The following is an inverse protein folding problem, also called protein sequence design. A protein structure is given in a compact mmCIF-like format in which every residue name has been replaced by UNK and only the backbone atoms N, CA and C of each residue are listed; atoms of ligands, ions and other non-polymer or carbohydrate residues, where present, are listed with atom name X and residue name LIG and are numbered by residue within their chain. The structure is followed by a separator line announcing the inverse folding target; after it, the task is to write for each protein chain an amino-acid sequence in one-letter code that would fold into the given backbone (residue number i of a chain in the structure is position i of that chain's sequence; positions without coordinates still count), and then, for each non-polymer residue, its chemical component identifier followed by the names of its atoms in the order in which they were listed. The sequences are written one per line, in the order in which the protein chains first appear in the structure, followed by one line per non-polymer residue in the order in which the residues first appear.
data_IF_552477690383
#
_entry.id   IF_552477690383
#
_cell.length_a   1.000
_cell.length_b   1.000
_cell.length_c   1.000
_cell.angle_alpha   90.00
_cell.angle_beta   90.00
_cell.angle_gamma   90.00
#
_symmetry.space_group_name_H-M   'P 1'
#
loop_
_entity.id
_entity.type
_entity.pdbx_description
1 polymer ?
#
# COMPACT_ATOMS: atom_id res chain seq x y z
N UNK A 1 3.91 18.74 -1.43
CA UNK A 1 4.45 17.19 -1.61
C UNK A 1 6.02 17.80 -2.37
N UNK A 2 6.77 17.12 -1.31
CA UNK A 2 7.61 17.39 -1.88
C UNK A 2 8.91 16.98 -3.34
N UNK A 3 9.51 17.18 -3.75
CA UNK A 3 9.95 17.34 -4.85
C UNK A 3 10.77 15.76 -5.01
N UNK A 4 10.68 15.08 -6.48
CA UNK A 4 10.97 14.08 -6.66
C UNK A 4 10.17 12.96 -5.93
N UNK A 5 9.05 13.14 -5.49
CA UNK A 5 8.17 11.84 -5.34
C UNK A 5 7.56 11.42 -6.69
N UNK A 6 6.83 10.02 -6.84
CA UNK A 6 6.10 9.83 -7.10
C UNK A 6 5.00 9.27 -6.68
N UNK A 7 3.98 9.26 -7.28
CA UNK A 7 2.55 8.91 -6.92
C UNK A 7 1.61 8.13 -8.32
N UNK A 8 1.45 7.13 -7.61
CA UNK A 8 1.05 6.03 -9.07
C UNK A 8 -0.58 6.57 -9.37
N UNK A 9 -1.15 6.49 -10.22
CA UNK A 9 -2.61 6.23 -10.68
C UNK A 9 -3.69 6.28 -9.64
N UNK A 10 -4.40 7.24 -9.83
CA UNK A 10 -5.88 6.76 -8.91
C UNK A 10 -5.57 6.89 -7.57
N UNK A 11 -4.81 7.53 -6.47
CA UNK A 11 -4.10 7.57 -5.56
C UNK A 11 -5.16 9.17 -5.37
N UNK A 12 -6.02 9.12 -4.02
CA UNK A 12 -6.55 9.97 -3.43
C UNK A 12 -5.26 11.08 -2.07
N UNK A 13 -4.61 12.25 -2.07
CA UNK A 13 -4.49 12.55 -1.33
C UNK A 13 -5.13 14.00 -1.07
N UNK A 14 -5.64 13.47 0.57
CA UNK A 14 -6.55 14.55 1.45
C UNK A 14 -5.65 15.77 1.51
N UNK A 15 -6.63 16.97 2.26
CA UNK A 15 -5.93 18.09 2.95
C UNK A 15 -4.72 17.82 3.82
N UNK A 16 -3.61 18.79 3.81
CA UNK A 16 -2.53 18.54 4.39
C UNK A 16 -1.97 17.50 4.85
N UNK A 17 -1.97 16.73 3.54
CA UNK A 17 -0.80 15.65 3.29
C UNK A 17 0.62 16.24 3.40
N UNK A 18 1.75 15.86 3.89
CA UNK A 18 3.06 16.17 3.69
C UNK A 18 3.86 14.78 3.22
N UNK A 19 4.43 14.69 2.05
CA UNK A 19 5.37 13.70 1.58
C UNK A 19 6.46 14.11 1.03
N UNK A 20 7.27 13.23 2.19
CA UNK A 20 9.13 13.86 2.39
C UNK A 20 9.59 13.38 0.49
N UNK A 21 10.73 14.14 0.75
CA UNK A 21 11.38 13.53 -0.86
C UNK A 21 11.66 12.15 -0.99
N UNK A 22 11.61 11.60 -1.91
CA UNK A 22 12.11 10.37 -2.88
C UNK A 22 10.74 9.37 -2.15
N UNK A 23 10.09 9.87 -1.92
CA UNK A 23 8.68 8.72 -1.93
C UNK A 23 8.34 8.72 -2.86
N UNK A 24 7.59 6.97 -2.87
CA UNK A 24 6.83 6.71 -3.74
C UNK A 24 5.27 6.22 -3.03
N UNK A 25 4.37 6.66 -4.19
CA UNK A 25 3.21 6.17 -3.45
C UNK A 25 2.31 5.43 -4.23
N UNK A 26 1.81 4.06 -4.42
CA UNK A 26 1.39 3.24 -4.97
C UNK A 26 0.27 3.82 -5.38
N UNK A 27 -0.48 2.94 -6.41
CA UNK A 27 -1.58 3.41 -6.96
C UNK A 27 -2.97 2.61 -5.63
N UNK A 28 -4.09 3.34 -6.11
CA UNK A 28 -5.22 3.32 -5.18
C UNK A 28 -5.48 3.73 -3.67
N UNK A 29 -4.19 4.04 -3.38
CA UNK A 29 -3.92 4.49 -1.91
C UNK A 29 -4.83 5.75 -1.68
N UNK A 30 -5.36 5.63 -0.37
CA UNK A 30 -5.94 7.02 0.37
C UNK A 30 -5.36 7.35 1.34
N UNK A 31 -4.74 8.99 0.96
CA UNK A 31 -3.71 8.83 2.21
C UNK A 31 -4.85 10.32 3.07
N UNK A 32 -5.53 10.08 4.43
CA UNK A 32 -6.29 11.15 5.20
C UNK A 32 -5.12 12.07 5.08
N UNK A 33 -6.79 12.97 5.78
CA UNK A 33 -5.79 14.33 6.22
C UNK A 33 -4.70 14.33 7.03
N UNK A 34 -4.05 15.34 7.26
CA UNK A 34 -2.94 15.65 8.34
C UNK A 34 -1.56 14.72 8.06
N UNK A 35 -1.78 13.28 7.14
CA UNK A 35 -0.88 12.63 6.88
C UNK A 35 0.29 12.75 7.02
N UNK A 36 1.25 12.75 7.34
CA UNK A 36 3.33 12.86 6.97
C UNK A 36 3.39 11.14 6.39
N UNK A 37 4.09 11.69 5.47
CA UNK A 37 4.56 10.50 4.83
C UNK A 37 6.03 10.79 4.83
N UNK A 38 7.04 9.25 5.32
CA UNK A 38 8.08 9.75 4.90
C UNK A 38 8.96 8.67 4.53
N UNK A 39 8.17 7.61 3.96
CA UNK A 39 8.42 6.03 3.24
C UNK A 39 7.55 5.94 2.37
N UNK A 40 8.17 4.53 1.52
CA UNK A 40 7.07 4.23 0.70
C UNK A 40 5.47 3.87 0.96
N UNK A 41 4.65 4.37 0.33
CA UNK A 41 3.57 3.87 0.58
C UNK A 41 2.85 2.52 -0.43
N UNK A 42 2.63 1.61 0.15
CA UNK A 42 2.27 0.11 -1.23
C UNK A 42 0.70 0.49 -1.48
N UNK A 43 0.75 0.06 -2.69
CA UNK A 43 -0.99 0.00 -3.16
C UNK A 43 -1.84 -0.44 -2.53
N UNK A 44 -3.17 0.27 -2.62
CA UNK A 44 -4.48 -0.25 -2.34
C UNK A 44 -4.76 0.17 -0.75
N UNK A 45 -3.65 0.96 -0.14
CA UNK A 45 -3.83 0.63 1.51
C UNK A 45 -4.63 2.34 1.83
N UNK A 46 -5.10 2.08 2.85
CA UNK A 46 -5.39 3.10 3.84
C UNK A 46 -4.50 3.73 4.56
N UNK A 47 -3.81 5.45 4.40
CA UNK A 47 -3.04 5.86 5.23
C UNK A 47 -3.09 6.99 6.14
N UNK A 48 -3.13 6.83 7.69
CA UNK A 48 -3.54 7.96 8.61
C UNK A 48 -2.70 8.48 9.99
N UNK A 49 -2.53 9.47 10.30
CA UNK A 49 -1.86 9.42 11.48
C UNK A 49 -0.51 10.44 11.05
N UNK A 50 0.71 11.02 12.33
CA UNK A 50 1.52 11.58 12.21
C UNK A 50 1.89 10.99 13.11
N UNK A 51 3.40 10.27 12.86
CA UNK A 51 3.83 9.97 11.70
C UNK A 51 2.20 8.83 11.08
N UNK A 52 2.51 8.83 9.63
CA UNK A 52 1.66 7.86 9.22
C UNK A 52 1.78 6.26 9.64
N UNK A 53 0.55 5.58 9.15
CA UNK A 53 0.77 4.34 9.39
C UNK A 53 -0.52 3.70 8.67
N UNK A 54 -0.59 2.43 8.65
CA UNK A 54 -1.21 1.52 7.71
C UNK A 54 -2.43 1.11 8.76
N UNK A 55 -3.42 1.61 8.07
CA UNK A 55 -4.75 1.39 8.65
C UNK A 55 -6.03 0.56 7.61
N UNK A 56 -5.48 -0.26 6.74
CA UNK A 56 -5.86 -1.51 6.20
C UNK A 56 -6.62 -1.31 4.89
N UNK A 57 -6.75 -1.58 4.54
CA UNK A 57 -7.55 -1.98 2.68
C UNK A 57 -8.40 -1.17 2.04
N UNK A 58 -7.47 -0.09 1.04
CA UNK A 58 -9.04 0.61 0.22
C UNK A 58 -10.17 0.16 0.10
N UNK A 59 -10.81 -0.34 0.71
CA UNK A 59 -11.82 -1.84 0.02
C UNK A 59 -13.08 -0.93 -0.63
N UNK A 60 -13.63 0.26 -0.41
CA UNK A 60 -14.54 0.54 -1.14
C UNK A 60 -14.14 1.01 -2.38
N UNK A 61 -13.12 1.48 -2.42
CA UNK A 61 -12.62 2.21 -3.96
C UNK A 61 -12.40 1.19 -4.64
N UNK A 62 -11.47 0.19 -4.11
CA UNK A 62 -11.10 -1.13 -5.11
C UNK A 62 -12.30 -1.70 -5.70
N UNK A 63 -13.52 -1.85 -4.98
CA UNK A 63 -14.44 -2.57 -5.05
C UNK A 63 -15.59 -2.06 -6.12
N UNK A 64 -15.64 -0.42 -5.53
CA UNK A 64 -16.68 0.48 -6.83
C UNK A 64 -15.78 1.01 -8.10
N UNK A 65 -14.38 1.15 -8.03
CA UNK A 65 -14.02 2.16 -8.98
C UNK A 65 -12.49 0.99 -10.10
N UNK A 66 -12.45 -0.23 -9.41
CA UNK A 66 -11.36 -0.75 -9.91
C UNK A 66 -12.18 -2.09 -10.03
N UNK A 67 -13.37 -2.46 -9.89
CA UNK A 67 -13.96 -3.44 -9.99
C UNK A 67 -13.42 -4.56 -9.62
N UNK A 68 -12.42 -4.56 -8.27
CA UNK A 68 -12.22 -6.17 -7.93
C UNK A 68 -13.12 -6.92 -7.17
N UNK A 69 -12.74 -8.14 -7.38
CA UNK A 69 -13.88 -9.05 -6.99
C UNK A 69 -13.51 -9.24 -5.80
N UNK A 70 -14.66 -9.28 -4.79
CA UNK A 70 -14.49 -10.22 -3.17
C UNK A 70 -13.12 -11.34 -2.74
N UNK A 71 -13.21 -12.20 -3.80
CA UNK A 71 -11.99 -12.94 -3.79
C UNK A 71 -10.21 -12.28 -3.80
N UNK A 72 -10.74 -11.46 -4.65
CA UNK A 72 -9.63 -10.99 -4.97
C UNK A 72 -8.58 -10.09 -4.32
N UNK A 73 -10.11 -8.92 -3.37
CA UNK A 73 -9.56 -8.21 -2.07
C UNK A 73 -9.32 -9.07 -1.15
N UNK A 74 -9.89 -10.14 -0.87
CA UNK A 74 -9.40 -11.20 0.38
C UNK A 74 -8.07 -11.71 0.26
N UNK A 75 -7.28 -11.55 -1.31
CA UNK A 75 -6.46 -11.98 -1.31
C UNK A 75 -5.20 -10.51 -1.17
N UNK A 76 -5.40 -9.45 -1.33
CA UNK A 76 -5.05 -8.33 -0.87
C UNK A 76 -4.95 -7.96 0.25
N UNK A 77 -6.09 -7.97 1.19
CA UNK A 77 -6.47 -8.34 2.71
C UNK A 77 -4.95 -9.11 3.47
N UNK A 78 -5.25 -10.42 2.63
CA UNK A 78 -4.04 -11.86 3.12
C UNK A 78 -2.87 -11.52 3.08
N UNK A 79 -2.44 -10.49 1.75
CA UNK A 79 -0.93 -10.45 1.48
C UNK A 79 -0.25 -9.08 2.46
N UNK A 80 -1.69 -8.33 2.62
CA UNK A 80 -1.11 -6.91 3.95
C UNK A 80 -1.03 -7.76 5.56
N UNK A 81 -1.74 -8.88 5.49
CA UNK A 81 -1.63 -9.62 6.96
C UNK A 81 -0.22 -9.82 7.30
N UNK A 82 0.18 -10.48 5.99
CA UNK A 82 1.86 -10.89 6.37
C UNK A 82 2.44 -10.36 5.93
N UNK A 83 2.68 -8.84 5.71
CA UNK A 83 3.30 -7.66 5.30
C UNK A 83 3.57 -7.03 7.56
N UNK A 84 2.16 -7.26 7.44
CA UNK A 84 2.32 -6.03 8.72
C UNK A 84 2.11 -6.54 10.42
N UNK A 85 0.96 -7.50 9.76
CA UNK A 85 0.84 -8.27 10.99
C UNK A 85 1.38 -9.31 11.69
N UNK A 86 2.23 -10.05 10.30
CA UNK A 86 2.80 -10.80 10.71
C UNK A 86 4.75 -10.74 11.61
N UNK A 87 5.34 -12.08 12.18
CA UNK A 87 6.27 -10.96 12.78
C UNK A 87 7.47 -11.30 11.85
N UNK A 88 7.42 -11.31 10.44
CA UNK A 88 8.49 -11.74 9.13
C UNK A 88 8.81 -10.70 8.93
N UNK A 89 10.47 -10.73 8.55
CA UNK A 89 11.13 -9.58 7.71
C UNK A 89 10.38 -9.59 6.58
N UNK A 90 10.93 -8.18 5.49
CA UNK A 90 10.16 -8.06 4.00
C UNK A 90 10.24 -9.13 3.62
N UNK A 91 11.20 -9.62 3.26
CA UNK A 91 11.92 -11.04 2.27
C UNK A 91 11.18 -12.17 2.81
N UNK A 92 10.71 -12.60 3.99
CA UNK A 92 10.13 -13.65 4.62
C UNK A 92 8.28 -12.92 3.95
N UNK A 93 8.51 -12.10 4.35
CA UNK A 93 6.72 -11.76 4.18
C UNK A 93 6.30 -12.13 2.75
N UNK A 94 7.37 -11.43 1.81
CA UNK A 94 7.14 -10.93 0.37
C UNK A 94 6.82 -13.15 -0.64
N UNK A 95 8.22 -13.50 0.67
CA UNK A 95 8.06 -15.22 0.13
C UNK A 95 6.76 -16.15 0.13
N UNK A 96 5.95 -15.72 1.92
CA UNK A 96 4.81 -16.55 2.16
C UNK A 96 3.78 -15.68 1.01
N UNK A 97 3.89 -14.56 0.89
CA UNK A 97 2.40 -14.38 -0.33
C UNK A 97 2.89 -15.00 -1.50
N UNK A 98 3.85 -15.35 -1.84
CA UNK A 98 4.13 -15.90 -3.11
C UNK A 98 3.60 -17.66 -3.13
N UNK A 99 4.11 -17.69 -1.75
CA UNK A 99 3.57 -19.40 -1.06
C UNK A 99 2.22 -19.45 -0.74
N UNK A 100 1.45 -18.33 -0.65
CA UNK A 100 0.14 -18.72 0.18
C UNK A 100 -0.82 -17.97 -0.69
N UNK A 101 -0.67 -16.89 -1.75
CA UNK A 101 -1.79 -16.06 -1.53
C UNK A 101 -2.12 -16.58 -2.92
N UNK A 102 -2.76 -16.70 -3.54
CA UNK A 102 -2.74 -16.83 -5.36
C UNK A 102 -2.90 -15.93 -6.31
N UNK A 103 -1.97 -15.65 -7.49
CA UNK A 103 -1.73 -14.79 -7.90
C UNK A 103 -2.50 -14.30 -8.91
N UNK A 104 -2.42 -13.19 -8.98
CA UNK A 104 -3.24 -11.73 -9.66
C UNK A 104 -2.15 -10.66 -10.22
N UNK A 105 -2.88 -9.76 -10.54
CA UNK A 105 -2.25 -8.67 -11.29
C UNK A 105 -1.99 -7.60 -9.84
N UNK A 106 -3.26 -7.55 -9.15
CA UNK A 106 -3.20 -7.11 -7.95
C UNK A 106 -2.07 -7.36 -7.03
N UNK A 107 -2.00 -8.70 -6.66
CA UNK A 107 -0.83 -9.35 -6.40
C UNK A 107 0.21 -9.29 -6.33
N UNK A 108 0.23 -9.28 -7.62
CA UNK A 108 1.77 -9.12 -8.31
C UNK A 108 2.55 -7.58 -8.09
N UNK A 109 1.76 -6.45 -8.27
CA UNK A 109 1.61 -4.89 -7.95
C UNK A 109 2.29 -4.95 -6.68
N UNK A 110 1.57 -5.57 -5.75
CA UNK A 110 2.34 -5.66 -4.06
C UNK A 110 3.39 -5.71 -4.30
N UNK A 111 3.90 -7.19 -4.40
CA UNK A 111 4.86 -7.38 -4.74
C UNK A 111 6.47 -6.97 -5.05
N UNK A 112 5.72 -6.60 -6.34
CA UNK A 112 6.96 -5.64 -7.00
C UNK A 112 7.22 -4.50 -6.23
N UNK A 113 6.59 -3.71 -5.75
CA UNK A 113 6.43 -2.31 -5.36
C UNK A 113 7.10 -2.83 -3.95
N UNK A 114 6.84 -3.76 -3.29
CA UNK A 114 7.40 -3.74 -1.97
C UNK A 114 8.81 -3.91 -2.05
N UNK A 115 9.24 -4.91 -3.61
CA UNK A 115 10.31 -5.62 -4.00
C UNK A 115 11.76 -4.78 -4.04
N UNK A 116 10.64 -3.63 -4.89
CA UNK A 116 11.48 -2.28 -5.72
C UNK A 116 11.57 -1.26 -4.46
N UNK A 117 11.17 -1.20 -3.28
CA UNK A 117 10.97 -0.19 -2.48
C UNK A 117 12.35 -0.14 -1.72
N UNK A 118 13.08 0.89 -0.88
CA UNK A 118 13.77 0.84 -0.04
C UNK A 118 13.16 0.86 1.18
N UNK A 119 12.01 1.56 1.40
CA UNK A 119 11.31 1.29 2.77
C UNK A 119 10.03 1.10 2.80
N UNK A 120 9.24 0.90 3.14
CA UNK A 120 7.15 0.94 3.11
C UNK A 120 7.29 1.65 5.15
N UNK A 121 6.14 2.11 4.79
CA UNK A 121 5.31 2.86 5.90
C UNK A 121 4.69 1.74 6.81
N UNK A 122 5.18 1.52 7.92
CA UNK A 122 5.08 0.35 8.96
C UNK A 122 3.30 0.80 9.57
#
# INVERSE_FOLDING_TARGET
VAGDCHIDDCTILSSNVILHQNCHIGSWVLIQAGCRISKDVPPYVIMNGNPAEYHGINAVVLQHKHQVTERILRHIVNAYRLVYQGNFSIQDALQKIEDQVPMSDEIHNIINFIRNSKGIVK
#
